data_IF_254019070622
#
_entry.id   IF_254019070622
#
_cell.length_a   1.000
_cell.length_b   1.000
_cell.length_c   1.000
_cell.angle_alpha   90.00
_cell.angle_beta   90.00
_cell.angle_gamma   90.00
#
_symmetry.space_group_name_H-M   'P 1'
#
loop_
_entity.id
_entity.type
_entity.pdbx_description
1 polymer ?
#
# COMPACT_ATOMS: atom_id res chain seq x y z
N UNK A 1 -13.65 31.78 -5.00
CA UNK A 1 -14.42 31.15 -4.29
C UNK A 1 -13.40 29.66 -3.90
N UNK A 2 -13.20 29.73 -2.15
CA UNK A 2 -12.22 28.82 -1.88
C UNK A 2 -13.24 27.83 -0.89
N UNK A 3 -13.25 26.74 -1.55
CA UNK A 3 -13.53 25.28 -0.64
C UNK A 3 -13.47 25.66 0.91
N UNK A 4 -14.16 25.39 1.61
CA UNK A 4 -14.14 25.14 3.01
C UNK A 4 -12.64 23.79 2.80
N UNK A 5 -11.34 24.18 3.55
CA UNK A 5 -10.77 22.81 3.72
C UNK A 5 -11.50 21.69 4.37
N UNK A 6 -11.93 20.97 3.60
CA UNK A 6 -12.34 19.42 4.44
C UNK A 6 -11.34 18.80 5.02
N UNK A 7 -11.74 18.17 5.92
CA UNK A 7 -11.30 17.34 7.05
C UNK A 7 -10.45 16.12 6.01
N UNK A 8 -9.84 15.83 5.47
CA UNK A 8 -9.15 14.62 5.33
C UNK A 8 -8.01 13.95 5.97
N UNK A 9 -8.18 12.71 6.53
CA UNK A 9 -6.99 12.11 7.52
C UNK A 9 -6.96 10.39 6.92
N UNK A 10 -6.32 10.27 5.48
CA UNK A 10 -6.02 9.45 4.55
C UNK A 10 -4.99 9.46 4.31
N UNK A 11 -4.30 8.21 4.62
CA UNK A 11 -2.76 8.35 4.67
C UNK A 11 -2.61 6.95 3.14
N UNK A 12 -2.22 7.45 1.80
CA UNK A 12 -1.74 6.84 1.13
C UNK A 12 -0.67 7.04 0.34
N UNK A 13 0.05 6.57 -0.94
CA UNK A 13 0.96 6.29 -1.18
C UNK A 13 1.33 7.77 -2.39
N UNK A 14 2.20 8.49 -2.49
CA UNK A 14 2.51 9.41 -2.87
C UNK A 14 2.89 8.92 -4.25
N UNK A 15 2.68 10.16 -5.24
CA UNK A 15 3.33 10.26 -6.66
C UNK A 15 4.78 9.98 -6.21
N UNK A 16 5.67 9.42 -6.06
CA UNK A 16 7.16 9.57 -6.56
C UNK A 16 7.86 9.52 -8.14
N UNK A 17 8.80 11.05 -7.98
CA UNK A 17 8.84 11.17 -9.55
C UNK A 17 10.34 10.84 -9.45
N UNK A 18 10.32 9.24 -9.56
CA UNK A 18 11.87 8.36 -9.64
C UNK A 18 11.27 6.95 -9.96
N UNK A 19 11.23 6.23 -11.31
CA UNK A 19 11.57 4.78 -10.97
C UNK A 19 12.58 4.43 -11.01
N UNK A 20 12.93 4.32 -10.00
CA UNK A 20 14.41 3.56 -9.98
C UNK A 20 13.81 1.58 -10.30
N UNK A 21 14.20 0.90 -11.35
CA UNK A 21 14.31 -0.18 -11.27
C UNK A 21 15.38 -1.35 -11.21
N UNK A 22 15.58 -2.32 -10.26
CA UNK A 22 16.06 -3.62 -9.60
C UNK A 22 15.85 -4.39 -10.61
N UNK A 23 16.55 -4.71 -11.74
CA UNK A 23 16.38 -6.62 -11.88
C UNK A 23 17.26 -7.10 -11.24
N UNK A 24 16.11 -8.51 -10.48
CA UNK A 24 16.47 -9.02 -9.25
C UNK A 24 16.69 -10.63 -9.86
N UNK A 25 16.83 -11.51 -9.68
CA UNK A 25 17.42 -12.67 -10.26
C UNK A 25 17.20 -14.02 -8.46
N UNK A 26 16.68 -15.17 -8.67
CA UNK A 26 16.10 -15.96 -8.00
C UNK A 26 17.01 -16.09 -6.34
N UNK A 27 18.17 -15.83 -6.85
CA UNK A 27 19.85 -15.87 -5.95
C UNK A 27 19.95 -14.78 -5.45
N UNK A 28 19.03 -13.73 -5.52
CA UNK A 28 19.39 -12.45 -5.24
C UNK A 28 18.69 -12.17 -3.46
N UNK A 29 17.56 -12.74 -3.26
CA UNK A 29 17.04 -12.95 -2.22
C UNK A 29 16.36 -13.91 -1.66
N UNK A 30 15.88 -13.96 -0.26
CA UNK A 30 15.39 -15.34 0.26
C UNK A 30 13.81 -14.70 0.51
N UNK A 31 12.82 -15.80 -0.16
CA UNK A 31 11.64 -15.49 0.36
C UNK A 31 10.77 -16.01 1.56
N UNK A 32 10.31 -14.95 2.39
CA UNK A 32 10.23 -15.60 3.74
C UNK A 32 8.52 -15.84 4.23
N UNK A 33 8.20 -15.64 3.02
CA UNK A 33 6.49 -15.94 3.02
C UNK A 33 5.36 -14.75 2.58
N UNK A 34 4.36 -15.01 2.47
CA UNK A 34 3.08 -14.01 2.72
C UNK A 34 3.27 -13.01 3.93
N UNK A 35 3.02 -11.62 3.56
CA UNK A 35 1.93 -10.79 4.40
C UNK A 35 1.13 -10.00 4.01
N UNK A 36 -0.28 -10.15 4.53
CA UNK A 36 -1.50 -9.38 4.15
C UNK A 36 -1.65 -7.99 4.79
N UNK A 37 -1.92 -7.49 4.33
CA UNK A 37 -2.52 -5.79 4.77
C UNK A 37 -4.05 -5.38 4.47
N UNK A 38 -4.82 -5.14 5.18
CA UNK A 38 -6.23 -4.22 4.90
C UNK A 38 -6.46 -3.48 5.98
N UNK A 39 -7.43 -2.40 4.84
CA UNK A 39 -8.18 -1.40 5.65
C UNK A 39 -9.15 -0.39 4.50
N UNK A 40 -10.15 0.38 5.58
CA UNK A 40 -10.53 0.59 4.89
C UNK A 40 -10.93 2.18 5.23
N UNK A 41 -11.56 2.85 3.92
CA UNK A 41 -11.56 4.51 4.10
C UNK A 41 -13.19 4.63 3.66
N UNK A 42 -13.82 5.87 4.43
CA UNK A 42 -14.58 6.23 4.26
C UNK A 42 -14.40 7.54 3.94
N UNK A 43 -15.78 7.59 2.95
CA UNK A 43 -16.00 8.76 2.47
C UNK A 43 -17.66 9.28 2.58
N UNK A 44 -17.66 10.51 3.37
CA UNK A 44 -18.84 11.19 3.27
C UNK A 44 -19.39 12.89 2.56
N UNK A 45 -20.44 12.56 1.86
CA UNK A 45 -20.74 13.18 0.77
C UNK A 45 -19.71 13.90 -0.55
N UNK A 46 -18.48 13.21 -0.21
CA UNK A 46 -17.35 13.28 -1.24
C UNK A 46 -16.27 14.58 -0.33
N UNK A 47 -16.67 15.01 0.90
CA UNK A 47 -16.08 16.10 1.68
C UNK A 47 -14.83 15.08 2.50
N UNK A 48 -15.49 14.33 3.35
CA UNK A 48 -14.89 13.94 4.67
C UNK A 48 -14.62 12.62 4.47
N UNK A 49 -12.99 12.57 4.19
CA UNK A 49 -12.41 11.53 4.08
C UNK A 49 -11.88 10.93 5.53
N UNK A 50 -11.90 9.43 5.58
CA UNK A 50 -11.14 9.15 7.27
C UNK A 50 -11.05 7.58 7.10
N UNK A 51 -10.21 7.07 7.92
CA UNK A 51 -9.47 5.44 8.35
C UNK A 51 -8.30 5.61 7.02
N UNK A 52 -8.37 4.09 6.43
CA UNK A 52 -7.67 3.31 5.82
C UNK A 52 -6.01 3.19 6.69
N UNK A 53 -5.30 2.37 6.43
CA UNK A 53 -3.82 2.32 6.56
C UNK A 53 -3.12 2.45 5.28
N UNK A 54 -1.92 3.15 5.13
CA UNK A 54 -1.33 2.74 4.04
C UNK A 54 -0.55 1.28 3.94
N UNK A 55 -0.49 1.32 2.27
CA UNK A 55 0.63 0.04 2.15
C UNK A 55 2.27 0.40 3.08
N UNK A 56 2.32 1.21 3.84
CA UNK A 56 3.09 0.93 4.70
C UNK A 56 2.98 -0.14 6.12
N UNK A 57 1.75 -0.95 6.38
CA UNK A 57 1.14 -1.69 7.08
C UNK A 57 1.79 -2.95 5.98
N UNK A 58 1.73 -3.09 5.00
CA UNK A 58 2.65 -4.43 4.27
C UNK A 58 3.87 -4.33 4.78
N UNK A 59 5.10 -3.02 4.84
CA UNK A 59 6.20 -2.95 5.24
C UNK A 59 6.73 -3.20 6.51
N UNK A 60 5.62 -2.70 7.35
CA UNK A 60 6.28 -3.17 8.81
C UNK A 60 5.65 -4.32 9.30
N UNK A 61 4.71 -5.41 8.37
CA UNK A 61 4.78 -6.96 8.60
C UNK A 61 5.91 -7.23 8.00
N UNK A 62 6.31 -7.02 7.10
CA UNK A 62 7.44 -7.62 5.86
C UNK A 62 8.35 -7.19 7.15
N UNK A 63 8.33 -6.33 7.90
CA UNK A 63 10.01 -6.05 8.84
C UNK A 63 9.92 -6.74 9.84
N UNK A 64 9.06 -6.82 10.56
CA UNK A 64 8.49 -7.90 11.63
C UNK A 64 9.10 -9.39 11.31
N UNK A 65 8.88 -9.68 9.89
CA UNK A 65 9.14 -11.17 9.73
C UNK A 65 10.93 -11.38 8.96
N UNK A 66 11.22 -10.12 9.45
CA UNK A 66 12.71 -9.90 9.19
C UNK A 66 12.63 -9.63 7.42
N UNK A 67 12.11 -9.87 7.15
CA UNK A 67 11.97 -9.32 5.76
C UNK A 67 12.31 -7.71 5.67
N UNK A 68 12.92 -7.57 4.29
CA UNK A 68 13.73 -6.17 3.93
C UNK A 68 12.36 -5.56 2.66
N UNK A 69 11.55 -5.99 1.97
CA UNK A 69 11.21 -5.55 1.50
C UNK A 69 9.84 -6.37 1.16
N UNK A 70 8.29 -5.96 0.06
CA UNK A 70 7.41 -6.98 -0.55
C UNK A 70 7.60 -6.64 -1.88
N UNK A 71 7.05 -7.81 -2.26
CA UNK A 71 7.65 -7.96 -3.96
C UNK A 71 5.82 -8.71 -3.68
N UNK A 72 5.46 -8.58 -5.26
CA UNK A 72 4.67 -9.51 -5.81
C UNK A 72 3.06 -8.98 -5.17
N UNK A 73 2.81 -7.56 -5.12
CA UNK A 73 1.94 -7.05 -4.19
C UNK A 73 0.85 -7.26 -5.41
N UNK A 74 -0.46 -7.72 -4.52
CA UNK A 74 -1.36 -7.88 -5.19
C UNK A 74 -2.19 -7.02 -4.56
N UNK A 75 -3.32 -6.33 -4.88
CA UNK A 75 -4.75 -5.61 -4.28
C UNK A 75 -5.89 -5.75 -4.83
N UNK A 76 -6.78 -6.13 -4.36
CA UNK A 76 -8.31 -6.27 -4.16
C UNK A 76 -8.88 -4.92 -3.65
N UNK A 77 -9.59 -4.08 -4.62
CA UNK A 77 -10.53 -3.14 -3.74
C UNK A 77 -11.69 -3.20 -3.72
N UNK A 78 -12.59 -3.58 -2.69
CA UNK A 78 -14.33 -3.10 -2.78
C UNK A 78 -14.49 -2.18 -2.66
N UNK A 79 -15.77 -1.51 -3.15
CA UNK A 79 -16.06 -0.54 -3.39
C UNK A 79 -17.70 -0.58 -3.42
N UNK A 80 -18.06 0.19 -1.67
CA UNK A 80 -19.83 0.47 -1.21
C UNK A 80 -20.10 1.92 -1.50
N UNK A 81 -21.02 2.04 -2.24
CA UNK A 81 -21.86 3.23 -2.71
C UNK A 81 -23.25 2.80 -2.33
N UNK A 82 -23.38 3.87 -1.49
CA UNK A 82 -24.83 4.42 -1.16
C UNK A 82 -24.82 5.93 -1.98
N UNK A 83 -25.84 5.88 -3.11
CA UNK A 83 -26.50 7.35 -3.56
C UNK A 83 -25.03 8.11 -4.38
N UNK A 84 -23.99 7.23 -5.09
CA UNK A 84 -23.04 7.65 -5.49
C UNK A 84 -22.00 8.27 -5.00
N UNK A 85 -22.36 9.69 -4.24
CA UNK A 85 -21.80 11.03 -3.28
C UNK A 85 -22.22 10.86 -2.11
N UNK A 86 -23.10 10.12 -1.52
CA UNK A 86 -23.60 10.39 -0.01
C UNK A 86 -22.42 9.76 0.99
N UNK A 87 -22.58 8.16 0.54
CA UNK A 87 -21.45 7.17 1.61
C UNK A 87 -20.73 6.40 0.37
N UNK A 88 -19.44 6.48 0.71
CA UNK A 88 -18.64 5.58 0.01
C UNK A 88 -17.51 5.12 1.03
N UNK A 89 -17.92 3.67 0.76
CA UNK A 89 -16.95 2.49 1.66
C UNK A 89 -16.05 1.81 0.49
N UNK A 90 -14.34 2.20 0.70
CA UNK A 90 -13.53 1.80 -0.09
C UNK A 90 -12.73 0.95 1.04
N UNK A 91 -12.99 -0.67 0.98
CA UNK A 91 -12.13 -1.15 1.21
C UNK A 91 -10.86 -2.39 0.83
N UNK A 92 -9.73 -2.33 0.99
CA UNK A 92 -8.75 -2.68 0.47
C UNK A 92 -8.15 -3.66 1.01
N UNK A 93 -7.94 -4.84 0.48
CA UNK A 93 -6.19 -5.77 0.75
C UNK A 93 -5.51 -5.90 0.14
N UNK A 94 -4.37 -6.00 0.76
CA UNK A 94 -3.00 -6.25 -0.63
C UNK A 94 -2.61 -7.29 0.11
N UNK A 95 -2.00 -8.43 -0.43
CA UNK A 95 -1.35 -9.80 -0.43
C UNK A 95 0.14 -9.32 -0.37
N UNK A 96 1.33 -9.25 -0.48
CA UNK A 96 2.59 -9.58 -0.58
C UNK A 96 3.29 -10.81 -0.08
N UNK A 97 4.43 -10.90 -0.94
CA UNK A 97 5.74 -11.77 -1.02
C UNK A 97 6.63 -11.02 -0.16
N UNK A 98 6.74 -11.47 1.27
CA UNK A 98 8.43 -10.15 1.63
C UNK A 98 9.33 -11.14 1.59
N UNK A 99 10.41 -10.47 1.46
CA UNK A 99 11.64 -11.24 0.91
C UNK A 99 12.62 -10.64 1.91
N UNK A 100 13.67 -11.10 1.71
CA UNK A 100 15.16 -10.31 2.61
C UNK A 100 16.42 -10.49 1.19
N UNK A 101 16.86 -9.62 1.27
CA UNK A 101 18.23 -9.87 0.19
C UNK A 101 19.37 -10.15 0.79
N UNK A 102 19.79 -11.29 -0.33
CA UNK A 102 21.13 -11.55 0.05
C UNK A 102 22.19 -10.28 0.12
N UNK A 103 23.50 -10.59 1.00
CA UNK A 103 24.67 -9.15 0.95
C UNK A 103 24.73 -9.60 -0.42
N UNK A 104 25.01 -9.17 -1.47
CA UNK A 104 25.46 -8.74 -2.56
C UNK A 104 24.55 -8.05 -4.23
N UNK A 105 23.57 -7.87 -3.37
CA UNK A 105 22.76 -6.83 -4.59
C UNK A 105 23.18 -5.60 -4.75
N UNK A 106 23.36 -5.77 -6.54
CA UNK A 106 24.20 -4.47 -7.08
C UNK A 106 23.13 -3.44 -7.29
N UNK A 107 23.09 -2.48 -7.28
CA UNK A 107 22.59 -1.29 -8.36
C UNK A 107 22.82 -1.70 -9.63
N UNK A 108 21.37 -1.87 -10.68
CA UNK A 108 21.88 -2.39 -11.96
C UNK A 108 22.63 -0.31 -12.65
N UNK A 109 23.58 -0.44 -13.01
CA UNK A 109 24.41 0.51 -13.68
C UNK A 109 24.17 0.82 -15.14
#
# INVERSE_FOLDING_TARGET
MALPACYNNVRGPGPTNGFTTFQLDSDDYQILGTVEAEGTIYSILGLFNYGGQGFSALREKALEKGGDDVINVQTDLEVFGLLFFVYNEFRWKATGTVIRYRSGVRAAE
#
